data_IF_101037705406
#
_entry.id   IF_101037705406
#
_cell.length_a   1.000
_cell.length_b   1.000
_cell.length_c   1.000
_cell.angle_alpha   90.00
_cell.angle_beta   90.00
_cell.angle_gamma   90.00
#
_symmetry.space_group_name_H-M   'P 1'
#
loop_
_entity.id
_entity.type
_entity.pdbx_description
1 polymer ?
#
# COMPACT_ATOMS: atom_id res chain seq x y z
N UNK A 1 44.74 -42.73 7.72
CA UNK A 1 45.58 -44.12 7.48
C UNK A 1 46.77 -43.38 7.73
N UNK A 2 47.79 -43.09 8.78
CA UNK A 2 48.88 -44.16 8.95
C UNK A 2 50.33 -42.96 8.54
N UNK A 3 51.15 -42.42 9.29
CA UNK A 3 51.82 -43.15 10.08
C UNK A 3 53.48 -43.28 9.97
N UNK A 4 54.13 -42.84 11.20
CA UNK A 4 55.51 -43.71 11.24
C UNK A 4 56.90 -43.20 10.36
N UNK A 5 57.90 -43.05 10.69
CA UNK A 5 58.79 -43.51 11.92
C UNK A 5 60.26 -42.75 11.45
N UNK A 6 60.83 -42.61 13.13
CA UNK A 6 61.79 -43.12 13.84
C UNK A 6 62.82 -43.11 13.02
N UNK A 7 64.12 -42.79 13.46
CA UNK A 7 65.16 -43.35 14.63
C UNK A 7 66.58 -42.93 14.19
N UNK A 8 67.02 -42.44 15.48
CA UNK A 8 68.22 -42.79 16.46
C UNK A 8 69.93 -43.08 15.67
N UNK A 9 70.22 -42.82 15.88
CA UNK A 9 71.69 -43.39 16.68
C UNK A 9 72.52 -42.06 16.67
N UNK A 10 73.11 -41.30 17.93
CA UNK A 10 74.15 -42.16 18.80
C UNK A 10 75.60 -41.95 18.84
N UNK A 11 76.53 -41.12 19.22
CA UNK A 11 77.53 -41.25 20.00
C UNK A 11 78.62 -41.54 19.17
N UNK A 12 79.61 -40.59 20.19
CA UNK A 12 80.60 -40.52 20.31
C UNK A 12 81.92 -39.43 20.75
N UNK A 13 82.17 -39.60 21.89
CA UNK A 13 82.76 -38.34 23.35
C UNK A 13 83.97 -38.12 22.51
N UNK A 14 84.16 -36.96 22.22
CA UNK A 14 85.93 -36.73 22.56
C UNK A 14 85.65 -35.40 23.43
N UNK A 15 86.09 -34.98 24.73
CA UNK A 15 86.77 -34.02 25.27
C UNK A 15 87.79 -33.12 24.79
N UNK A 16 87.25 -31.86 24.47
CA UNK A 16 88.56 -30.87 24.20
C UNK A 16 88.21 -29.40 24.52
N UNK A 17 88.82 -29.43 25.72
CA UNK A 17 88.44 -27.50 26.51
C UNK A 17 88.56 -26.91 25.48
N UNK A 18 87.93 -25.69 25.10
CA UNK A 18 87.94 -24.63 24.80
C UNK A 18 86.92 -24.03 24.98
N UNK A 19 86.62 -22.26 25.14
CA UNK A 19 85.59 -21.86 25.56
C UNK A 19 84.82 -21.57 24.13
N UNK A 20 84.06 -22.53 23.94
CA UNK A 20 82.61 -22.48 23.61
C UNK A 20 82.12 -21.26 23.42
N UNK A 21 82.32 -19.97 22.57
CA UNK A 21 80.95 -19.10 22.52
C UNK A 21 79.42 -19.41 21.90
N UNK A 22 78.45 -19.71 22.70
CA UNK A 22 77.68 -20.28 22.28
C UNK A 22 77.36 -19.29 21.11
N UNK A 23 77.48 -20.28 19.64
CA UNK A 23 77.07 -18.61 18.44
C UNK A 23 75.58 -18.64 18.30
N UNK A 24 74.61 -19.33 18.97
CA UNK A 24 73.44 -18.60 18.73
C UNK A 24 72.43 -17.94 19.49
N UNK A 25 72.29 -16.51 19.05
CA UNK A 25 71.23 -15.60 19.61
C UNK A 25 69.59 -15.66 18.93
N UNK A 26 69.26 -16.81 19.78
CA UNK A 26 68.02 -17.77 19.67
C UNK A 26 66.88 -17.01 19.92
N UNK A 27 67.05 -15.88 20.14
CA UNK A 27 65.65 -15.31 21.18
C UNK A 27 65.71 -13.46 20.02
N UNK A 28 64.82 -13.03 20.07
CA UNK A 28 64.19 -11.58 19.40
C UNK A 28 63.46 -11.08 20.95
N UNK A 29 64.18 -10.19 21.22
CA UNK A 29 63.49 -9.42 22.18
C UNK A 29 62.73 -8.31 21.89
N UNK A 30 62.81 -7.87 20.86
CA UNK A 30 62.16 -6.34 20.34
C UNK A 30 60.45 -6.34 20.51
N UNK A 31 59.75 -6.27 21.45
CA UNK A 31 58.13 -5.71 21.29
C UNK A 31 57.89 -4.63 20.95
N UNK A 32 56.47 -4.38 20.64
CA UNK A 32 55.81 -3.13 20.34
C UNK A 32 54.50 -3.74 20.29
N UNK A 33 53.08 -2.75 20.89
CA UNK A 33 51.98 -2.95 20.09
C UNK A 33 51.56 -2.88 18.64
N UNK A 34 51.68 -3.85 18.14
CA UNK A 34 51.63 -4.25 17.00
C UNK A 34 49.38 -3.63 16.44
N UNK A 35 48.83 -3.50 17.16
CA UNK A 35 47.69 -3.14 16.69
C UNK A 35 47.58 -1.80 16.04
N UNK A 36 46.42 -1.65 14.85
CA UNK A 36 46.44 -0.52 14.11
C UNK A 36 46.14 0.77 14.76
N UNK A 37 47.29 1.95 14.68
CA UNK A 37 46.47 3.15 15.36
C UNK A 37 46.28 4.05 14.65
N UNK A 38 44.94 4.67 15.04
CA UNK A 38 44.22 5.54 14.17
C UNK A 38 44.74 7.27 14.75
N UNK A 39 44.70 7.68 14.11
CA UNK A 39 45.12 9.15 14.20
C UNK A 39 44.09 9.69 13.09
N UNK A 40 44.22 11.34 13.89
CA UNK A 40 43.92 12.98 12.70
C UNK A 40 44.67 13.13 12.06
N UNK A 41 44.56 14.12 11.01
CA UNK A 41 45.58 14.72 11.15
C UNK A 41 45.97 16.08 11.99
N UNK A 42 47.16 15.89 11.90
CA UNK A 42 47.61 16.89 12.82
C UNK A 42 47.78 16.34 14.50
N UNK A 43 47.36 15.44 15.12
CA UNK A 43 47.11 14.25 16.10
C UNK A 43 48.36 13.38 16.00
N UNK A 44 49.13 13.19 17.04
CA UNK A 44 49.79 11.97 17.89
C UNK A 44 50.07 11.27 18.54
N UNK A 45 50.71 10.39 18.74
CA UNK A 45 50.48 9.22 19.30
C UNK A 45 52.14 8.66 19.47
N UNK A 46 52.57 8.15 20.95
CA UNK A 46 53.73 7.64 21.23
C UNK A 46 53.78 5.98 21.17
N UNK A 47 54.13 5.41 20.34
CA UNK A 47 54.79 3.64 20.33
C UNK A 47 55.85 3.68 20.96
N UNK A 48 56.43 3.12 22.20
CA UNK A 48 57.88 2.54 22.28
C UNK A 48 58.10 1.47 22.49
N UNK A 49 58.82 0.66 21.42
CA UNK A 49 59.32 -0.31 21.77
C UNK A 49 60.02 -0.59 22.73
N UNK A 50 60.12 -2.45 23.34
CA UNK A 50 60.73 -2.62 24.22
C UNK A 50 61.75 -3.37 24.05
N UNK A 51 62.77 -3.83 24.68
CA UNK A 51 63.57 -4.71 24.29
C UNK A 51 64.23 -5.42 25.84
N UNK A 52 64.69 -6.49 25.86
CA UNK A 52 65.53 -7.20 26.75
C UNK A 52 66.84 -6.84 26.36
N UNK A 53 67.75 -6.71 25.76
CA UNK A 53 69.04 -6.18 25.53
C UNK A 53 69.50 -4.67 26.20
N UNK A 54 70.53 -4.33 26.56
CA UNK A 54 70.89 -3.56 27.28
C UNK A 54 71.87 -2.49 26.20
N UNK A 55 72.36 -3.18 25.21
CA UNK A 55 73.06 -2.54 24.24
C UNK A 55 72.29 -1.95 22.88
N UNK A 56 70.69 -1.50 22.92
CA UNK A 56 69.70 -1.61 22.09
C UNK A 56 69.98 -0.15 21.48
N UNK A 57 69.66 -0.15 20.27
CA UNK A 57 69.55 1.16 19.52
C UNK A 57 67.93 0.49 18.58
N UNK A 58 66.81 1.56 18.34
CA UNK A 58 65.72 1.35 17.49
C UNK A 58 65.51 2.26 16.75
N UNK A 59 65.24 1.74 15.35
CA UNK A 59 65.00 2.52 14.15
C UNK A 59 63.55 2.79 13.81
N UNK A 60 63.10 3.81 14.12
CA UNK A 60 61.54 3.81 13.67
C UNK A 60 61.78 4.08 11.99
N UNK A 61 61.15 4.20 11.06
CA UNK A 61 60.61 3.96 9.63
C UNK A 61 59.20 4.11 9.21
N UNK A 62 58.76 5.13 8.53
CA UNK A 62 57.52 4.81 7.83
C UNK A 62 57.75 4.64 6.35
N UNK A 63 56.52 3.74 6.00
CA UNK A 63 56.44 3.49 4.76
C UNK A 63 55.93 4.51 3.69
N UNK A 64 55.41 5.39 4.40
CA UNK A 64 54.36 6.64 3.47
C UNK A 64 54.72 7.80 4.79
N UNK A 65 55.65 8.49 4.32
CA UNK A 65 55.97 9.56 5.48
C UNK A 65 55.02 11.14 5.06
N UNK A 66 54.36 10.99 3.88
CA UNK A 66 53.49 11.92 3.51
C UNK A 66 52.20 12.32 4.47
N UNK A 67 52.04 10.49 4.71
CA UNK A 67 50.64 10.19 5.38
C UNK A 67 50.57 10.01 6.82
N UNK A 68 52.28 9.90 7.58
CA UNK A 68 52.59 9.47 8.80
C UNK A 68 53.93 9.72 9.19
N UNK A 69 54.34 10.37 9.43
CA UNK A 69 55.75 10.62 10.15
C UNK A 69 56.11 9.85 11.77
N UNK A 70 57.42 9.23 11.84
CA UNK A 70 57.45 8.96 13.34
C UNK A 70 59.13 9.35 13.48
N UNK A 71 59.46 9.72 14.45
CA UNK A 71 60.23 10.11 15.14
C UNK A 71 61.23 8.79 16.07
N UNK A 72 62.52 9.01 16.64
CA UNK A 72 63.21 7.73 16.93
C UNK A 72 62.64 7.38 18.47
N UNK A 73 61.57 8.35 18.88
CA UNK A 73 61.21 7.74 19.74
C UNK A 73 59.98 7.29 19.95
N UNK A 74 59.77 7.10 18.78
CA UNK A 74 58.26 6.29 18.53
C UNK A 74 56.86 7.01 18.35
N UNK A 75 56.99 8.74 18.26
CA UNK A 75 56.33 9.13 18.15
C UNK A 75 55.33 9.52 16.84
N UNK A 76 54.73 8.80 16.16
CA UNK A 76 53.89 9.01 15.48
C UNK A 76 53.07 10.32 15.36
N UNK A 77 52.92 10.96 13.83
CA UNK A 77 52.66 12.51 13.83
C UNK A 77 51.54 11.95 12.34
N UNK A 78 50.21 11.96 11.95
CA UNK A 78 49.41 12.18 11.08
C UNK A 78 49.31 13.53 10.22
N UNK A 79 50.03 13.17 8.76
CA UNK A 79 50.40 14.45 8.33
C UNK A 79 48.84 14.40 7.17
N UNK A 80 48.64 13.76 6.45
CA UNK A 80 47.46 13.55 5.54
C UNK A 80 46.76 12.08 5.71
N UNK A 81 44.77 12.52 5.28
CA UNK A 81 44.63 11.50 5.45
C UNK A 81 45.20 9.97 4.66
N UNK A 82 45.08 9.13 4.67
CA UNK A 82 45.51 7.55 4.37
C UNK A 82 46.15 6.78 5.25
N UNK A 83 46.74 5.25 4.91
CA UNK A 83 47.37 4.73 5.41
C UNK A 83 48.85 4.69 5.24
N UNK A 84 50.12 3.79 6.50
CA UNK A 84 51.07 3.81 6.27
C UNK A 84 51.59 3.08 7.33
N UNK A 85 52.57 2.29 7.22
CA UNK A 85 53.01 0.82 8.28
C UNK A 85 54.45 1.61 8.59
N UNK A 86 53.77 1.95 9.86
CA UNK A 86 55.66 2.24 10.76
C UNK A 86 56.09 0.83 11.55
N UNK A 87 57.36 0.90 10.93
CA UNK A 87 57.95 -0.29 10.90
C UNK A 87 59.40 0.34 12.10
N UNK A 88 59.69 -0.30 13.15
CA UNK A 88 60.91 -0.42 13.90
C UNK A 88 61.64 -1.99 13.56
N UNK A 89 62.88 -1.24 13.74
CA UNK A 89 64.01 -2.28 13.84
C UNK A 89 64.94 -2.20 14.80
N UNK A 90 65.61 -3.31 15.32
CA UNK A 90 66.51 -3.18 16.17
C UNK A 90 67.94 -4.31 15.91
N UNK A 91 68.87 -3.71 15.78
CA UNK A 91 70.09 -4.72 15.39
C UNK A 91 70.42 -5.41 16.35
N UNK A 92 71.34 -6.47 15.45
CA UNK A 92 71.59 -7.61 16.60
C UNK A 92 72.27 -6.97 17.93
N UNK A 93 72.25 -7.79 18.65
CA UNK A 93 73.21 -7.21 20.11
C UNK A 93 74.38 -7.96 20.35
N UNK A 94 75.26 -7.35 20.62
CA UNK A 94 76.54 -7.93 21.16
C UNK A 94 76.80 -7.91 22.96
N UNK A 95 75.70 -7.83 23.25
CA UNK A 95 75.76 -7.75 24.49
C UNK A 95 74.61 -8.87 24.70
N UNK A 96 74.17 -9.81 25.44
CA UNK A 96 72.97 -10.15 25.89
C UNK A 96 72.35 -10.83 24.62
N UNK A 97 73.10 -11.55 23.58
CA UNK A 97 72.81 -12.75 22.70
C UNK A 97 71.53 -11.90 21.92
N UNK A 98 71.02 -11.17 21.30
CA UNK A 98 69.96 -10.96 20.71
C UNK A 98 70.07 -11.15 19.33
N UNK A 99 69.06 -11.48 18.31
CA UNK A 99 69.48 -11.45 17.01
C UNK A 99 68.47 -9.90 16.86
N UNK A 100 68.81 -9.77 15.81
CA UNK A 100 67.94 -8.44 14.61
C UNK A 100 66.75 -8.90 14.58
N UNK A 101 65.85 -7.89 14.76
CA UNK A 101 64.33 -8.17 14.78
C UNK A 101 63.96 -6.79 14.45
N UNK A 102 63.06 -7.54 13.49
CA UNK A 102 61.76 -5.87 12.74
C UNK A 102 60.18 -5.88 13.43
N UNK A 103 59.70 -5.32 13.69
CA UNK A 103 58.19 -5.03 13.86
C UNK A 103 57.83 -4.30 13.20
N UNK A 104 56.18 -4.54 12.98
CA UNK A 104 55.58 -3.11 12.21
C UNK A 104 54.39 -3.28 12.45
N UNK A 105 53.13 -1.83 12.49
CA UNK A 105 51.77 -2.16 12.69
C UNK A 105 51.28 -0.67 11.91
N UNK A 106 50.18 -1.14 11.57
CA UNK A 106 49.64 -0.09 10.77
C UNK A 106 49.08 1.34 11.06
N UNK A 107 48.88 2.24 10.69
CA UNK A 107 48.68 4.27 11.28
C UNK A 107 47.76 4.42 9.83
N UNK A 108 46.72 3.93 10.55
CA UNK A 108 45.39 5.13 9.34
C UNK A 108 45.25 6.55 9.83
N UNK A 109 45.36 7.42 9.36
CA UNK A 109 45.06 8.72 9.51
C UNK A 109 43.93 9.53 9.05
N UNK A 110 43.00 9.70 9.42
CA UNK A 110 41.56 10.19 8.85
C UNK A 110 41.64 11.67 8.77
N UNK A 111 40.52 12.43 8.24
CA UNK A 111 40.78 13.79 8.38
C UNK A 111 40.32 14.89 9.55
N UNK A 112 41.24 15.63 9.91
CA UNK A 112 40.92 16.69 11.22
C UNK A 112 39.44 16.70 11.41
N UNK A 113 39.20 16.56 12.41
CA UNK A 113 37.54 17.03 12.79
C UNK A 113 36.90 15.50 12.51
N UNK A 114 37.09 14.58 13.43
CA UNK A 114 36.35 13.21 13.19
C UNK A 114 34.72 12.98 12.73
N UNK A 115 33.93 12.17 12.37
CA UNK A 115 32.95 11.95 11.96
C UNK A 115 31.78 13.35 13.25
N UNK A 116 31.37 13.98 12.63
CA UNK A 116 30.49 14.85 13.19
C UNK A 116 29.31 13.49 13.76
N UNK A 117 29.20 13.29 15.02
CA UNK A 117 28.24 12.30 15.54
C UNK A 117 27.27 12.78 15.20
N UNK A 118 26.54 13.50 14.62
CA UNK A 118 25.09 14.12 14.73
C UNK A 118 24.54 13.24 13.37
N UNK A 119 24.03 12.51 14.67
CA UNK A 119 22.73 11.61 13.39
C UNK A 119 21.49 12.27 13.22
N UNK A 120 20.78 11.36 12.68
CA UNK A 120 19.40 11.50 12.22
C UNK A 120 18.60 11.93 13.19
N UNK A 121 18.08 12.10 13.65
CA UNK A 121 17.05 12.74 14.65
C UNK A 121 15.60 12.52 14.45
N UNK A 122 15.20 12.86 12.81
CA UNK A 122 13.82 12.99 12.68
C UNK A 122 13.51 12.61 11.08
N UNK A 123 13.04 11.63 10.25
CA UNK A 123 12.28 11.06 9.16
C UNK A 123 10.72 11.91 8.94
N UNK A 124 10.30 12.65 8.38
CA UNK A 124 9.08 13.26 8.02
C UNK A 124 9.10 13.24 6.75
N UNK A 125 7.70 12.66 6.26
CA UNK A 125 7.13 11.90 5.35
C UNK A 125 6.36 13.23 4.45
N UNK A 126 6.02 13.41 3.27
CA UNK A 126 4.97 14.38 2.84
C UNK A 126 3.64 13.75 2.81
N UNK A 127 3.51 12.40 2.78
CA UNK A 127 2.39 11.68 2.94
C UNK A 127 2.67 10.47 4.26
N UNK A 128 1.71 10.18 5.18
CA UNK A 128 1.11 9.44 5.85
C UNK A 128 0.41 7.95 5.54
N UNK A 129 -0.31 8.30 4.64
CA UNK A 129 -1.09 7.68 4.20
C UNK A 129 -1.89 7.92 2.75
N UNK A 130 -1.85 6.89 2.01
CA UNK A 130 -2.22 6.74 0.51
C UNK A 130 -3.51 5.63 0.47
N UNK A 131 -4.48 6.26 -0.08
CA UNK A 131 -5.31 5.27 -1.11
C UNK A 131 -5.20 5.52 -2.17
N UNK A 132 -5.12 4.42 -2.75
CA UNK A 132 -4.70 4.19 -4.46
C UNK A 132 -5.49 3.19 -5.13
N UNK A 133 -6.18 3.25 -6.39
CA UNK A 133 -7.00 2.04 -7.03
C UNK A 133 -5.82 1.18 -7.83
N UNK A 134 -5.65 0.28 -7.95
CA UNK A 134 -5.34 -1.04 -8.77
C UNK A 134 -5.13 -0.62 -10.32
N UNK A 135 -3.80 -0.17 -10.66
CA UNK A 135 -3.38 0.11 -11.97
C UNK A 135 -3.37 1.67 -12.07
N UNK A 136 -3.39 2.57 -10.55
CA UNK A 136 -3.07 4.00 -10.92
C UNK A 136 -1.39 4.13 -11.14
N UNK A 137 -1.18 5.37 -11.42
CA UNK A 137 0.37 5.57 -11.06
C UNK A 137 1.21 5.93 -10.00
N UNK A 138 2.51 5.45 -10.54
CA UNK A 138 3.36 5.66 -8.99
C UNK A 138 3.39 6.58 -8.48
N UNK A 139 3.21 6.66 -6.96
CA UNK A 139 3.37 8.46 -7.10
C UNK A 139 4.75 7.95 -6.11
N UNK A 140 4.98 9.34 -6.07
CA UNK A 140 6.61 9.91 -5.33
C UNK A 140 5.87 10.14 -3.93
N UNK A 141 7.12 9.10 -3.14
CA UNK A 141 6.82 10.06 -1.57
C UNK A 141 8.17 10.88 -1.33
N UNK A 142 8.52 11.66 -0.67
CA UNK A 142 9.81 12.71 0.00
C UNK A 142 9.97 12.65 1.26
N UNK A 143 11.39 12.07 1.90
CA UNK A 143 11.21 12.01 3.22
C UNK A 143 12.11 13.56 3.15
N UNK A 144 12.20 14.46 4.06
CA UNK A 144 12.70 14.99 5.00
C UNK A 144 13.34 14.81 6.18
N UNK A 145 14.79 14.70 6.72
CA UNK A 145 15.79 14.25 7.05
C UNK A 145 16.30 15.46 8.62
N UNK A 146 15.84 15.44 9.27
CA UNK A 146 16.68 16.20 10.75
C UNK A 146 17.43 15.75 11.16
N UNK A 147 18.52 16.31 12.32
CA UNK A 147 19.19 17.97 11.73
C UNK A 147 19.69 18.06 10.15
N UNK A 148 19.61 18.96 9.41
CA UNK A 148 20.18 19.33 8.42
C UNK A 148 22.11 18.87 8.54
N UNK A 149 22.89 18.83 9.61
CA UNK A 149 23.96 19.01 9.97
C UNK A 149 24.01 17.69 10.17
N UNK A 150 23.20 16.27 9.78
CA UNK A 150 23.45 14.93 10.09
C UNK A 150 23.98 14.67 8.62
N UNK A 151 25.23 13.66 9.63
CA UNK A 151 26.59 13.42 8.80
C UNK A 151 26.36 12.37 7.32
N UNK A 152 24.99 11.69 7.93
CA UNK A 152 24.56 10.80 6.92
C UNK A 152 23.30 10.83 6.61
N UNK A 153 22.88 11.75 5.80
CA UNK A 153 21.18 11.46 5.80
C UNK A 153 20.49 10.57 4.25
N UNK A 154 21.28 9.72 3.83
CA UNK A 154 21.08 8.43 3.33
C UNK A 154 19.67 7.88 3.75
N UNK A 155 18.71 7.04 3.25
CA UNK A 155 17.54 6.66 3.60
C UNK A 155 17.66 5.31 2.86
N UNK A 156 17.19 4.34 3.61
CA UNK A 156 16.63 2.82 2.87
C UNK A 156 14.95 2.92 3.03
N UNK A 157 14.86 2.51 1.23
CA UNK A 157 12.86 2.53 1.53
C UNK A 157 12.83 0.80 1.35
N UNK A 158 11.65 0.43 2.35
CA UNK A 158 11.55 -0.79 2.27
C UNK A 158 9.54 -0.65 2.01
N UNK A 159 9.30 -2.11 1.46
CA UNK A 159 7.90 -2.00 1.58
C UNK A 159 7.54 -3.48 2.53
N UNK A 160 6.67 -3.61 3.36
CA UNK A 160 6.23 -4.62 4.06
C UNK A 160 5.72 -5.91 3.70
N UNK A 161 5.19 -5.21 2.18
CA UNK A 161 4.03 -6.07 1.32
C UNK A 161 4.34 -5.80 -0.05
N UNK A 162 5.78 -6.52 -0.44
CA UNK A 162 5.79 -5.92 -1.98
C UNK A 162 4.47 -6.69 -3.60
N UNK A 163 4.04 -7.65 -2.95
CA UNK A 163 2.87 -8.25 -3.31
C UNK A 163 1.65 -6.86 -3.39
N UNK A 164 1.44 -5.72 -2.84
CA UNK A 164 0.29 -5.03 -2.62
C UNK A 164 1.00 -3.54 -3.57
N UNK A 165 1.98 -3.03 -2.82
CA UNK A 165 3.22 -1.62 -3.45
C UNK A 165 4.54 -1.84 -3.19
N UNK A 166 5.07 -1.68 -3.98
CA UNK A 166 6.73 -2.00 -4.18
C UNK A 166 7.33 -0.10 -3.85
N UNK A 167 8.28 -0.08 -3.64
CA UNK A 167 9.35 1.31 -3.14
C UNK A 167 10.79 1.16 -4.08
N UNK A 168 10.66 2.41 -4.38
CA UNK A 168 12.40 2.60 -5.39
C UNK A 168 12.48 4.05 -4.84
N UNK A 169 13.71 4.51 -4.51
CA UNK A 169 13.82 5.67 -3.88
C UNK A 169 12.39 6.52 -3.75
N UNK A 170 11.71 6.38 -2.59
CA UNK A 170 10.29 7.22 -2.67
C UNK A 170 9.07 6.99 -3.45
N UNK A 171 9.85 6.45 -4.68
CA UNK A 171 8.46 6.32 -6.04
C UNK A 171 7.72 4.58 -5.52
N UNK A 172 6.30 4.82 -4.91
CA UNK A 172 5.71 3.82 -5.02
C UNK A 172 4.70 3.38 -6.11
N UNK A 173 4.68 1.95 -6.59
CA UNK A 173 4.63 1.64 -7.17
C UNK A 173 3.26 0.79 -6.91
N UNK A 174 1.83 0.37 -7.36
CA UNK A 174 0.88 -0.29 -7.14
C UNK A 174 0.67 -1.02 -7.92
N UNK A 175 0.92 -2.36 -7.06
CA UNK A 175 0.92 -3.74 -7.28
C UNK A 175 -0.12 -5.13 -7.62
N UNK A 176 -0.71 -4.63 -6.83
CA UNK A 176 -2.38 -5.61 -6.49
C UNK A 176 -3.01 -5.04 -4.76
N UNK A 177 -4.09 -5.45 -4.39
CA UNK A 177 -5.50 -5.19 -3.66
C UNK A 177 -4.21 -5.54 -2.41
N UNK A 178 -5.01 -4.53 -1.19
CA UNK A 178 -4.72 -4.71 -0.12
C UNK A 178 -4.15 -3.53 0.74
N UNK A 179 -2.76 -3.78 1.64
CA UNK A 179 -2.52 -2.78 2.62
C UNK A 179 -1.21 -2.91 2.56
N UNK A 180 -0.19 -2.27 2.64
CA UNK A 180 1.24 -2.09 2.50
C UNK A 180 2.16 -0.96 3.34
N UNK A 181 2.51 -0.94 4.21
CA UNK A 181 3.66 -0.17 4.71
C UNK A 181 5.17 0.58 3.90
N UNK A 182 4.84 1.54 3.63
CA UNK A 182 5.98 1.98 3.55
C UNK A 182 6.78 2.64 4.13
N UNK A 183 8.56 1.93 4.50
CA UNK A 183 9.47 2.79 5.28
C UNK A 183 10.37 3.36 4.89
N UNK A 184 10.73 4.56 5.58
CA UNK A 184 12.06 4.93 4.91
C UNK A 184 12.73 5.09 6.50
N UNK A 185 13.68 4.43 6.39
CA UNK A 185 14.72 4.49 7.44
C UNK A 185 16.20 4.89 7.48
N UNK A 186 17.06 5.42 8.12
CA UNK A 186 18.15 6.47 8.77
C UNK A 186 19.17 5.09 8.22
N UNK A 187 20.25 5.39 7.57
CA UNK A 187 21.35 4.48 7.42
C UNK A 187 22.52 4.56 8.35
N UNK A 188 22.25 6.27 9.04
CA UNK A 188 23.29 5.97 9.99
C UNK A 188 23.45 5.55 11.64
N UNK A 189 22.86 4.46 11.48
CA UNK A 189 22.26 3.82 13.00
C UNK A 189 21.91 4.50 14.05
N UNK A 190 20.87 5.50 13.63
CA UNK A 190 20.27 6.12 14.78
C UNK A 190 19.27 5.50 14.77
N UNK A 191 18.47 4.22 14.23
CA UNK A 191 17.38 3.52 13.96
C UNK A 191 16.11 4.26 13.97
N UNK A 192 16.21 6.01 13.24
CA UNK A 192 14.89 6.51 12.89
C UNK A 192 13.98 5.61 11.77
N UNK A 193 13.13 6.10 11.75
CA UNK A 193 11.97 5.90 10.44
C UNK A 193 10.72 6.35 10.64
N UNK A 194 10.22 6.61 9.15
CA UNK A 194 8.95 7.17 9.33
C UNK A 194 8.33 6.15 8.02
N UNK A 195 6.53 6.24 8.53
CA UNK A 195 6.30 5.09 7.80
C UNK A 195 4.69 6.13 6.82
N UNK A 196 4.45 4.79 5.94
CA UNK A 196 3.48 5.39 5.16
C UNK A 196 2.45 4.36 4.56
N UNK A 197 1.44 4.25 4.83
CA UNK A 197 0.22 2.75 5.22
C UNK A 197 -0.11 3.49 3.54
N UNK A 198 -0.04 2.72 2.81
CA UNK A 198 -0.76 2.47 1.09
C UNK A 198 -1.86 1.53 1.24
N UNK A 199 -2.85 1.84 1.26
CA UNK A 199 -4.28 1.19 0.60
C UNK A 199 -4.73 0.92 -0.85
N UNK A 200 -4.51 -0.24 -1.26
CA UNK A 200 -5.12 -0.65 -2.70
C UNK A 200 -6.37 -1.02 -2.75
N UNK A 201 -7.26 -0.49 -3.27
CA UNK A 201 -8.35 -0.40 -3.43
C UNK A 201 -8.74 -0.81 -5.15
N UNK A 202 -9.49 -2.03 -5.50
CA UNK A 202 -10.25 -2.09 -6.94
C UNK A 202 -10.78 -0.83 -7.21
N UNK A 203 -10.83 -0.64 -8.75
CA UNK A 203 -11.18 1.00 -9.19
C UNK A 203 -12.58 1.09 -9.41
N UNK A 204 -12.92 2.11 -8.32
CA UNK A 204 -14.61 2.03 -8.09
C UNK A 204 -15.07 1.39 -7.46
N UNK A 205 -14.43 0.40 -6.14
CA UNK A 205 -14.42 -0.01 -5.43
C UNK A 205 -14.48 0.73 -3.75
N UNK A 206 -15.98 0.97 -2.78
CA UNK A 206 -15.82 1.84 -1.56
C UNK A 206 -15.11 0.23 -0.64
N UNK A 207 -14.39 1.11 0.37
CA UNK A 207 -14.13 0.90 1.47
C UNK A 207 -14.47 -0.23 2.22
N UNK A 208 -16.17 0.32 2.50
CA UNK A 208 -17.47 -0.38 3.98
C UNK A 208 -17.32 -1.99 3.41
N UNK A 209 -17.12 -2.43 4.36
CA UNK A 209 -18.02 -3.91 3.89
C UNK A 209 -19.29 -4.29 4.89
N UNK A 210 -20.09 -4.87 3.84
CA UNK A 210 -21.45 -5.77 4.26
C UNK A 210 -21.29 -6.70 4.64
N UNK A 211 -21.86 -7.23 5.49
CA UNK A 211 -23.01 -8.78 5.24
C UNK A 211 -23.73 -8.96 4.68
N UNK A 212 -24.22 -9.67 3.36
CA UNK A 212 -25.23 -10.21 2.67
C UNK A 212 -25.98 -11.19 2.98
N UNK A 213 -25.36 -12.35 4.27
CA UNK A 213 -25.32 -13.42 4.51
C UNK A 213 -24.80 -13.39 5.90
N UNK A 214 -24.65 -14.59 6.42
CA UNK A 214 -24.37 -15.52 7.58
C UNK A 214 -22.72 -15.38 7.20
N UNK A 215 -22.37 -15.80 5.85
CA UNK A 215 -21.09 -16.44 5.51
C UNK A 215 -20.26 -15.54 4.80
N UNK A 216 -21.12 -14.47 3.94
CA UNK A 216 -20.90 -13.62 2.42
C UNK A 216 -20.62 -12.48 3.32
N UNK A 217 -19.48 -11.64 2.98
CA UNK A 217 -19.46 -9.76 3.23
C UNK A 217 -18.91 -9.29 1.31
N UNK A 218 -19.68 -8.19 1.34
CA UNK A 218 -19.40 -7.46 -0.15
C UNK A 218 -19.13 -6.19 0.23
N UNK A 219 -18.93 -5.21 -0.95
CA UNK A 219 -18.27 -3.86 -1.11
C UNK A 219 -19.12 -3.38 -1.87
N UNK A 220 -19.58 -2.04 -1.85
CA UNK A 220 -20.68 -1.81 -2.84
C UNK A 220 -19.25 -0.84 -3.88
N UNK A 221 -19.79 -0.52 -5.28
CA UNK A 221 -19.53 -0.09 -6.26
C UNK A 221 -19.36 2.11 -5.95
N UNK A 222 -18.71 2.48 -5.89
CA UNK A 222 -18.92 3.76 -5.67
C UNK A 222 -19.98 4.36 -6.46
N UNK A 223 -20.68 4.37 -6.80
CA UNK A 223 -21.90 4.77 -7.65
C UNK A 223 -22.91 4.23 -8.25
N UNK A 224 -24.23 4.87 -8.54
CA UNK A 224 -24.80 3.68 -9.22
C UNK A 224 -23.86 3.61 -10.98
N UNK A 225 -24.78 1.96 -11.68
CA UNK A 225 -24.02 2.22 -12.54
C UNK A 225 -24.58 2.73 -13.78
N UNK A 226 -23.80 3.47 -15.20
CA UNK A 226 -24.22 4.67 -16.23
C UNK A 226 -24.00 3.78 -17.26
N UNK A 227 -24.39 3.83 -18.32
CA UNK A 227 -24.47 3.97 -19.69
C UNK A 227 -24.19 5.01 -20.38
N UNK A 228 -23.31 5.04 -21.46
CA UNK A 228 -23.36 6.18 -22.27
C UNK A 228 -24.02 5.34 -23.64
N UNK A 229 -24.92 6.00 -24.14
CA UNK A 229 -25.82 5.32 -25.18
C UNK A 229 -24.89 5.64 -26.85
N UNK A 230 -24.48 4.56 -27.56
CA UNK A 230 -23.69 4.97 -28.93
C UNK A 230 -24.72 4.77 -30.15
N UNK A 231 -25.89 3.92 -30.20
CA UNK A 231 -27.24 4.03 -30.84
C UNK A 231 -28.35 3.40 -30.59
N UNK A 232 -29.19 3.71 -31.60
CA UNK A 232 -30.16 2.72 -31.39
C UNK A 232 -30.42 1.75 -32.78
N UNK A 233 -31.03 0.92 -31.98
CA UNK A 233 -30.79 -1.17 -33.03
C UNK A 233 -32.16 -1.24 -33.70
N UNK A 234 -32.82 -0.23 -33.63
CA UNK A 234 -34.26 -0.49 -34.32
C UNK A 234 -35.46 -1.07 -33.95
N UNK A 235 -34.83 -1.87 -32.89
CA UNK A 235 -36.18 -2.98 -32.04
C UNK A 235 -36.11 -2.74 -30.76
N UNK A 236 -37.09 -1.37 -30.53
CA UNK A 236 -36.89 -0.84 -29.43
C UNK A 236 -35.70 -0.53 -28.22
N UNK A 237 -34.38 -1.47 -28.40
CA UNK A 237 -33.09 -1.55 -27.77
C UNK A 237 -32.01 -0.54 -28.55
N UNK A 238 -31.15 -0.16 -27.67
CA UNK A 238 -30.12 0.50 -27.47
C UNK A 238 -28.71 0.00 -27.35
N UNK A 239 -27.24 0.08 -28.16
CA UNK A 239 -26.10 -0.23 -27.43
C UNK A 239 -25.57 1.31 -26.76
N UNK A 240 -24.84 0.24 -25.64
CA UNK A 240 -23.77 1.58 -25.31
C UNK A 240 -22.26 1.82 -25.83
N UNK A 241 -21.94 2.61 -25.74
CA UNK A 241 -20.48 2.82 -26.01
C UNK A 241 -19.54 2.42 -24.81
N UNK A 242 -20.02 2.81 -23.87
CA UNK A 242 -19.00 2.81 -22.25
C UNK A 242 -20.19 2.35 -21.50
N UNK A 243 -19.91 1.64 -20.50
CA UNK A 243 -20.29 1.62 -18.73
C UNK A 243 -19.34 2.19 -17.77
N UNK A 244 -19.94 2.62 -16.97
CA UNK A 244 -19.32 3.52 -15.90
C UNK A 244 -20.05 3.60 -14.35
N UNK A 245 -19.60 3.45 -13.50
CA UNK A 245 -19.82 3.97 -11.76
C UNK A 245 -20.01 5.68 -12.08
N UNK A 246 -21.35 6.07 -11.54
CA UNK A 246 -21.48 7.49 -11.46
C UNK A 246 -20.09 7.82 -10.67
N UNK A 247 -19.87 9.13 -10.19
CA UNK A 247 -18.53 9.69 -9.61
C UNK A 247 -19.11 9.85 -8.49
N UNK A 248 -19.84 10.74 -7.81
CA UNK A 248 -20.38 10.70 -6.78
C UNK A 248 -21.50 9.81 -6.25
N UNK A 249 -21.58 9.00 -4.85
CA UNK A 249 -22.78 8.49 -4.71
C UNK A 249 -24.32 8.86 -4.92
N UNK A 250 -24.15 10.36 -4.53
CA UNK A 250 -25.73 11.49 -4.73
C UNK A 250 -25.81 11.17 -6.34
N UNK A 251 -25.22 10.92 -7.45
CA UNK A 251 -25.23 11.44 -8.55
C UNK A 251 -26.22 10.56 -9.51
N UNK A 252 -27.47 11.14 -9.89
CA UNK A 252 -28.46 10.22 -11.06
C UNK A 252 -28.73 11.17 -11.91
N UNK A 253 -29.23 10.70 -13.11
CA UNK A 253 -29.53 11.41 -14.50
C UNK A 253 -30.81 12.37 -14.36
N UNK A 254 -31.73 11.27 -13.42
CA UNK A 254 -32.75 12.15 -13.31
C UNK A 254 -33.53 12.41 -14.62
N UNK A 255 -34.08 13.74 -14.51
CA UNK A 255 -35.21 14.35 -15.64
C UNK A 255 -34.34 15.07 -17.11
N UNK A 256 -33.10 15.19 -16.84
CA UNK A 256 -32.01 15.77 -17.57
C UNK A 256 -31.94 14.50 -18.99
N UNK A 257 -32.28 13.56 -18.60
CA UNK A 257 -32.72 12.13 -19.44
C UNK A 257 -33.97 12.49 -20.62
N UNK A 258 -33.72 11.65 -21.59
CA UNK A 258 -35.04 11.28 -22.55
C UNK A 258 -36.30 12.35 -22.32
N UNK A 259 -36.69 13.14 -22.68
CA UNK A 259 -38.02 13.64 -22.44
C UNK A 259 -39.40 12.33 -22.62
N UNK A 260 -40.16 12.34 -22.57
CA UNK A 260 -41.31 11.06 -22.75
C UNK A 260 -41.68 11.18 -24.08
N UNK A 261 -41.78 9.85 -24.57
CA UNK A 261 -41.89 9.50 -25.96
C UNK A 261 -40.72 9.58 -27.03
N UNK A 262 -39.46 10.31 -26.38
CA UNK A 262 -38.12 10.02 -27.41
C UNK A 262 -37.67 9.41 -26.75
N UNK A 263 -36.68 8.97 -28.00
CA UNK A 263 -35.48 8.44 -27.98
C UNK A 263 -34.15 8.71 -27.68
N UNK A 264 -33.06 8.13 -27.15
CA UNK A 264 -31.72 8.32 -26.30
C UNK A 264 -30.92 8.65 -27.53
N UNK A 265 -30.51 9.61 -27.40
CA UNK A 265 -29.28 10.17 -28.30
C UNK A 265 -28.20 9.90 -28.35
N UNK A 266 -27.37 9.37 -29.20
CA UNK A 266 -25.75 9.04 -29.05
C UNK A 266 -25.21 9.71 -27.93
N UNK A 267 -24.09 9.72 -27.22
CA UNK A 267 -23.73 10.21 -26.16
C UNK A 267 -24.77 10.28 -24.97
N UNK A 268 -25.77 10.59 -25.04
CA UNK A 268 -26.60 10.59 -23.51
C UNK A 268 -25.90 9.15 -22.67
N UNK A 269 -26.05 10.46 -21.51
CA UNK A 269 -25.87 9.41 -20.54
C UNK A 269 -27.15 8.40 -19.70
N UNK A 270 -27.82 7.42 -19.20
CA UNK A 270 -28.36 6.77 -18.20
C UNK A 270 -28.07 5.91 -17.19
N UNK A 271 -28.95 5.79 -16.19
CA UNK A 271 -28.67 4.80 -15.12
C UNK A 271 -30.08 4.68 -14.45
N UNK A 272 -31.36 3.86 -15.55
CA UNK A 272 -32.64 3.36 -15.19
C UNK A 272 -32.41 2.68 -16.05
N UNK A 273 -32.23 1.43 -15.93
CA UNK A 273 -32.24 -0.12 -16.81
C UNK A 273 -33.81 -0.98 -16.53
N UNK A 274 -34.18 -1.61 -17.66
CA UNK A 274 -34.99 -2.63 -17.19
C UNK A 274 -34.27 -3.60 -16.70
N UNK A 275 -35.38 -4.49 -16.55
CA UNK A 275 -34.66 -6.02 -16.17
C UNK A 275 -34.51 -7.25 -17.25
N UNK A 276 -33.46 -7.32 -17.90
CA UNK A 276 -34.00 -8.28 -18.95
C UNK A 276 -33.79 -9.86 -18.52
N UNK A 277 -33.22 -10.11 -17.79
CA UNK A 277 -32.52 -11.43 -17.70
C UNK A 277 -31.42 -11.70 -17.99
N UNK A 278 -30.79 -13.04 -18.10
CA UNK A 278 -29.62 -13.07 -18.85
C UNK A 278 -29.37 -12.87 -20.55
N UNK A 279 -28.93 -12.13 -21.07
CA UNK A 279 -28.93 -11.22 -21.88
C UNK A 279 -28.49 -12.18 -23.05
N UNK A 280 -28.17 -13.56 -22.86
CA UNK A 280 -27.77 -14.15 -24.47
C UNK A 280 -28.79 -13.89 -25.55
N UNK A 281 -29.54 -13.13 -25.60
CA UNK A 281 -30.51 -13.22 -26.31
C UNK A 281 -30.87 -11.71 -26.54
N UNK A 282 -29.79 -10.48 -26.13
CA UNK A 282 -30.29 -8.72 -26.13
C UNK A 282 -29.35 -8.48 -25.83
N UNK A 283 -28.21 -7.92 -26.37
CA UNK A 283 -27.04 -7.25 -26.05
C UNK A 283 -27.79 -6.13 -24.91
N UNK A 284 -28.71 -5.61 -24.84
CA UNK A 284 -28.81 -3.90 -24.55
C UNK A 284 -28.90 -3.95 -22.65
N UNK A 285 -28.81 -5.09 -22.08
CA UNK A 285 -28.52 -4.40 -20.79
C UNK A 285 -29.50 -3.80 -19.81
N UNK A 286 -31.09 -3.74 -20.45
CA UNK A 286 -32.20 -3.03 -19.90
C UNK A 286 -31.68 -1.45 -20.42
N UNK A 287 -31.38 -1.38 -21.70
CA UNK A 287 -31.10 0.14 -22.71
C UNK A 287 -32.13 -0.19 -23.25
N UNK A 288 -33.60 0.17 -22.95
CA UNK A 288 -34.68 0.11 -23.82
C UNK A 288 -35.63 1.82 -24.15
N UNK A 289 -36.26 1.96 -25.10
CA UNK A 289 -36.70 2.59 -25.10
C UNK A 289 -37.68 2.59 -24.16
N UNK A 290 -38.25 4.00 -23.57
CA UNK A 290 -40.10 4.00 -22.56
C UNK A 290 -41.19 3.89 -23.42
N UNK A 291 -42.00 3.33 -22.40
CA UNK A 291 -43.48 2.78 -22.91
C UNK A 291 -43.82 2.87 -24.84
N UNK A 292 -44.85 2.19 -24.77
CA UNK A 292 -45.59 0.97 -24.00
C UNK A 292 -44.74 0.12 -24.53
N UNK A 293 -44.11 -0.86 -23.36
CA UNK A 293 -43.16 -2.05 -23.01
C UNK A 293 -44.46 -3.51 -22.66
N UNK A 294 -44.31 -4.57 -23.28
CA UNK A 294 -44.80 -5.70 -22.94
C UNK A 294 -43.88 -6.50 -22.11
N UNK A 295 -43.62 -7.10 -21.64
CA UNK A 295 -43.02 -8.11 -21.31
C UNK A 295 -42.23 -8.81 -22.40
N UNK A 296 -42.68 -8.91 -23.95
CA UNK A 296 -42.33 -9.38 -25.05
C UNK A 296 -40.75 -8.75 -25.66
N UNK A 297 -40.67 -7.52 -25.01
CA UNK A 297 -39.50 -7.07 -25.32
C UNK A 297 -38.37 -7.21 -24.95
N UNK A 298 -38.73 -7.84 -23.48
CA UNK A 298 -37.43 -8.26 -22.92
C UNK A 298 -36.90 -9.65 -23.07
N UNK A 299 -37.46 -10.41 -24.23
CA UNK A 299 -36.90 -11.32 -24.82
C UNK A 299 -37.53 -12.75 -24.21
N UNK A 300 -39.41 -12.32 -24.07
CA UNK A 300 -40.77 -13.66 -24.00
C UNK A 300 -40.37 -14.29 -22.35
N UNK A 301 -41.05 -15.11 -22.54
CA UNK A 301 -41.14 -15.96 -21.42
C UNK A 301 -39.98 -16.50 -20.66
N UNK A 302 -39.53 -15.64 -19.35
CA UNK A 302 -38.45 -16.48 -18.85
C UNK A 302 -39.10 -17.49 -17.76
N UNK A 303 -38.57 -18.74 -17.90
CA UNK A 303 -38.63 -19.78 -16.55
C UNK A 303 -37.93 -19.03 -14.98
N UNK A 304 -38.57 -19.44 -14.13
CA UNK A 304 -38.27 -19.35 -12.91
C UNK A 304 -36.83 -18.49 -12.32
N UNK A 305 -36.23 -19.58 -13.28
CA UNK A 305 -34.28 -19.49 -13.18
C UNK A 305 -33.81 -18.19 -13.80
N UNK A 306 -34.20 -17.44 -13.84
CA UNK A 306 -33.29 -16.39 -14.71
C UNK A 306 -33.03 -15.37 -13.93
N UNK A 307 -31.57 -14.99 -13.87
CA UNK A 307 -31.05 -13.77 -13.34
C UNK A 307 -30.83 -12.49 -14.36
N UNK A 308 -30.66 -11.16 -13.89
CA UNK A 308 -30.18 -10.54 -14.45
C UNK A 308 -29.10 -9.91 -13.62
N UNK A 309 -27.83 -9.82 -14.02
CA UNK A 309 -26.32 -9.32 -14.11
C UNK A 309 -25.66 -8.30 -14.94
N UNK A 310 -25.57 -7.21 -13.78
CA UNK A 310 -25.10 -6.31 -14.81
C UNK A 310 -23.78 -6.47 -14.69
N UNK A 311 -22.92 -6.71 -13.64
CA UNK A 311 -21.71 -7.30 -13.35
C UNK A 311 -20.80 -8.13 -14.16
N UNK A 312 -21.53 -8.59 -15.31
CA UNK A 312 -21.03 -9.15 -16.25
C UNK A 312 -19.92 -8.25 -17.20
N UNK A 313 -20.31 -6.83 -17.27
CA UNK A 313 -20.01 -5.76 -17.98
C UNK A 313 -18.68 -5.39 -18.00
N UNK A 314 -18.08 -4.96 -18.42
CA UNK A 314 -16.66 -3.75 -18.78
C UNK A 314 -16.66 -2.48 -18.34
N UNK A 315 -16.45 -2.30 -17.14
CA UNK A 315 -17.27 -1.26 -16.49
C UNK A 315 -15.86 -0.71 -16.48
N UNK A 316 -15.73 1.03 -16.90
CA UNK A 316 -14.36 1.53 -17.46
C UNK A 316 -13.12 2.24 -15.92
N UNK A 317 -14.28 2.75 -15.08
CA UNK A 317 -14.19 2.84 -14.02
C UNK A 317 -14.14 1.75 -12.69
N UNK A 318 -14.24 0.82 -13.23
CA UNK A 318 -15.16 -0.31 -12.57
C UNK A 318 -13.82 -1.70 -12.80
N UNK A 319 -12.14 -1.54 -13.29
CA UNK A 319 -11.43 -2.66 -13.82
C UNK A 319 -11.46 -2.64 -15.36
N UNK A 320 -12.40 -2.04 -15.74
CA UNK A 320 -12.43 -1.49 -17.49
C UNK A 320 -12.23 -3.37 -17.96
N UNK A 321 -13.14 -4.43 -17.60
CA UNK A 321 -12.45 -5.57 -17.86
C UNK A 321 -14.29 -6.36 -17.75
N UNK A 322 -14.81 -7.03 -18.68
CA UNK A 322 -15.78 -7.98 -18.46
C UNK A 322 -15.70 -8.76 -17.41
N UNK A 323 -16.65 -9.31 -16.62
CA UNK A 323 -16.96 -10.47 -15.31
C UNK A 323 -15.29 -9.74 -14.56
N UNK A 324 -15.16 -9.12 -14.26
CA UNK A 324 -14.24 -8.13 -13.22
C UNK A 324 -14.56 -8.58 -11.57
N UNK A 325 -15.55 -9.51 -11.81
CA UNK A 325 -16.05 -9.61 -10.02
C UNK A 325 -17.19 -9.07 -9.75
N UNK A 326 -17.98 -7.81 -10.21
CA UNK A 326 -18.71 -7.66 -10.30
C UNK A 326 -20.04 -8.08 -10.07
N UNK A 327 -20.83 -7.93 -9.68
CA UNK A 327 -22.33 -8.33 -9.60
C UNK A 327 -23.34 -8.03 -9.23
N UNK A 328 -25.11 -8.26 -9.16
CA UNK A 328 -25.88 -7.55 -8.83
C UNK A 328 -26.45 -8.49 -7.38
N UNK A 329 -26.80 -8.00 -6.21
CA UNK A 329 -26.89 -8.45 -5.00
C UNK A 329 -28.92 -9.16 -5.79
N UNK A 330 -28.86 -10.69 -5.08
CA UNK A 330 -30.20 -11.14 -5.57
C UNK A 330 -31.06 -10.48 -4.09
N UNK A 331 -32.40 -11.06 -4.24
CA UNK A 331 -33.69 -10.83 -3.39
C UNK A 331 -32.94 -10.52 -2.01
N UNK A 332 -32.54 -12.03 -1.54
CA UNK A 332 -32.40 -12.49 -0.24
C UNK A 332 -31.26 -11.86 0.29
N UNK A 333 -29.78 -11.42 -0.33
CA UNK A 333 -29.29 -10.79 -0.05
C UNK A 333 -29.27 -8.86 0.45
N UNK A 334 -30.20 -8.31 -0.54
CA UNK A 334 -30.94 -7.32 -0.77
C UNK A 334 -31.65 -7.21 1.20
N UNK A 335 -32.77 -8.10 1.42
CA UNK A 335 -33.33 -8.55 2.56
C UNK A 335 -32.44 -8.48 3.38
N UNK A 336 -31.41 -9.60 3.61
CA UNK A 336 -30.42 -9.89 4.87
C UNK A 336 -29.87 -8.73 5.03
N UNK A 337 -29.26 -7.81 4.26
CA UNK A 337 -28.55 -6.25 4.15
C UNK A 337 -29.14 -5.41 5.34
N UNK A 338 -30.62 -5.07 5.05
CA UNK A 338 -31.78 -3.83 5.81
C UNK A 338 -32.44 -4.32 6.75
N UNK A 339 -32.44 -5.90 6.94
CA UNK A 339 -32.94 -6.49 8.07
C UNK A 339 -32.44 -7.30 8.87
N UNK A 340 -31.72 -8.24 8.78
CA UNK A 340 -31.16 -9.24 9.46
C UNK A 340 -29.29 -8.98 9.93
N UNK A 341 -28.43 -8.37 9.11
CA UNK A 341 -27.43 -8.17 9.68
C UNK A 341 -26.95 -7.37 10.72
N UNK A 342 -25.81 -7.58 11.83
CA UNK A 342 -26.01 -6.45 12.72
C UNK A 342 -24.36 -6.13 12.46
N UNK A 343 -24.40 -4.72 12.95
CA UNK A 343 -23.26 -3.68 12.83
C UNK A 343 -22.70 -3.52 14.27
N UNK A 344 -21.60 -2.73 14.34
CA UNK A 344 -20.86 -3.02 15.44
C UNK A 344 -22.09 -1.53 16.39
N UNK A 345 -22.49 -0.68 15.81
CA UNK A 345 -23.88 0.60 15.91
C UNK A 345 -24.69 -0.15 16.79
N UNK A 346 -24.95 -1.02 15.95
CA UNK A 346 -26.23 -1.68 15.86
C UNK A 346 -27.70 -1.02 15.27
N UNK A 347 -26.68 0.18 13.89
CA UNK A 347 -27.91 0.86 13.29
C UNK A 347 -27.24 0.29 11.64
N UNK A 348 -28.18 -0.15 10.29
CA UNK A 348 -27.64 -0.36 9.02
C UNK A 348 -28.02 0.32 8.55
N UNK A 349 -28.88 1.27 8.29
CA UNK A 349 -29.21 2.32 7.08
C UNK A 349 -29.84 3.10 8.11
N UNK A 350 -30.15 4.00 7.60
CA UNK A 350 -31.00 5.78 8.11
C UNK A 350 -31.38 6.51 6.39
N UNK A 351 -32.14 6.71 6.43
CA UNK A 351 -33.40 7.95 5.54
C UNK A 351 -32.18 9.64 5.46
N UNK A 352 -32.15 9.39 4.09
CA UNK A 352 -31.26 11.06 4.16
C UNK A 352 -31.53 11.94 3.01
N UNK A 353 -30.66 13.14 2.94
CA UNK A 353 -30.73 14.23 2.22
C UNK A 353 -29.45 14.34 2.22
N UNK A 354 -28.41 14.25 1.22
CA UNK A 354 -26.99 13.78 1.04
C UNK A 354 -26.38 14.97 0.10
N UNK A 355 -26.20 15.78 -0.05
CA UNK A 355 -25.49 17.13 -0.96
C UNK A 355 -27.04 17.79 -1.82
N UNK A 356 -28.63 18.08 -0.87
CA UNK A 356 -29.36 18.15 -1.63
C UNK A 356 -30.03 16.53 -2.07
N UNK A 357 -29.99 15.86 -2.42
CA UNK A 357 -30.53 14.37 -3.22
C UNK A 357 -30.98 13.68 -1.84
N UNK A 358 -32.25 13.22 -2.09
CA UNK A 358 -32.67 12.53 -0.83
C UNK A 358 -32.26 10.69 -1.11
N UNK A 359 -32.67 9.92 -0.09
CA UNK A 359 -31.48 8.32 -0.36
C UNK A 359 -31.47 7.79 0.53
N UNK A 360 -30.84 6.66 0.68
CA UNK A 360 -30.93 5.92 2.20
C UNK A 360 -28.99 5.61 2.09
N UNK A 361 -28.91 5.79 3.43
CA UNK A 361 -27.31 5.34 3.51
C UNK A 361 -27.88 4.36 4.54
N UNK A 362 -26.29 3.37 3.55
CA UNK A 362 -25.91 2.27 4.07
C UNK A 362 -24.68 2.52 4.87
N UNK A 363 -25.05 1.66 6.47
CA UNK A 363 -23.39 1.94 7.43
C UNK A 363 -22.54 0.35 7.20
N UNK A 364 -21.52 0.72 6.70
CA UNK A 364 -20.95 -0.93 7.03
C UNK A 364 -21.38 -1.73 8.35
N UNK A 365 -20.43 -3.04 8.37
CA UNK A 365 -20.65 -3.69 9.59
C UNK A 365 -19.86 -3.51 10.78
N UNK A 366 -19.05 -2.73 10.60
CA UNK A 366 -17.92 -2.24 11.19
C UNK A 366 -17.50 -1.01 11.72
N UNK A 367 -19.18 0.56 11.35
CA UNK A 367 -19.82 1.59 11.33
C UNK A 367 -19.79 1.47 13.11
N UNK A 368 -19.11 3.06 13.59
CA UNK A 368 -19.14 3.65 14.94
C UNK A 368 -20.19 4.83 14.71
N UNK A 369 -20.83 5.19 15.92
CA UNK A 369 -21.92 5.73 15.95
C UNK A 369 -21.16 7.70 16.32
N UNK A 370 -19.87 6.78 16.70
CA UNK A 370 -19.00 8.35 17.01
C UNK A 370 -18.34 8.90 15.81
N UNK A 371 -18.51 8.55 14.76
CA UNK A 371 -18.17 9.31 13.27
C UNK A 371 -19.32 10.24 13.10
N UNK A 372 -20.66 9.94 12.99
CA UNK A 372 -21.61 10.59 13.17
C UNK A 372 -22.94 10.41 13.77
N UNK A 373 -23.95 11.52 14.52
CA UNK A 373 -25.07 10.83 14.69
C UNK A 373 -26.13 11.08 13.99
N UNK A 374 -26.56 10.20 13.87
CA UNK A 374 -27.89 9.66 13.07
C UNK A 374 -29.15 10.23 13.70
N UNK A 375 -29.70 10.82 13.22
CA UNK A 375 -31.74 10.54 13.67
C UNK A 375 -32.39 9.78 13.30
N UNK A 376 -33.24 8.61 14.04
CA UNK A 376 -34.27 7.99 13.27
C UNK A 376 -33.57 6.92 12.54
N UNK A 377 -32.65 6.15 13.11
CA UNK A 377 -31.93 4.94 11.89
C UNK A 377 -32.38 3.84 12.11
N UNK A 378 -32.49 3.01 11.15
CA UNK A 378 -33.14 1.69 11.31
C UNK A 378 -35.12 1.79 10.93
N UNK A 379 -35.51 3.20 10.82
CA UNK A 379 -36.98 3.63 10.51
C UNK A 379 -37.11 3.63 9.34
N UNK A 380 -38.27 2.60 8.85
CA UNK A 380 -38.58 2.55 7.50
C UNK A 380 -39.46 3.78 6.96
N UNK A 381 -40.23 4.23 8.11
CA UNK A 381 -41.19 5.39 7.79
C UNK A 381 -40.84 7.11 8.23
N UNK A 382 -39.69 7.51 7.97
CA UNK A 382 -39.20 8.99 8.43
C UNK A 382 -38.97 9.44 7.45
N UNK A 383 -39.10 10.80 7.49
CA UNK A 383 -38.33 11.71 6.38
C UNK A 383 -37.25 11.88 6.15
N UNK A 384 -36.83 12.01 4.90
CA UNK A 384 -35.25 11.71 4.35
C UNK A 384 -34.40 13.14 5.02
N UNK A 385 -35.35 14.48 5.49
CA UNK A 385 -35.09 15.32 6.28
C UNK A 385 -34.67 15.45 7.16
N UNK A 386 -34.83 13.97 8.32
CA UNK A 386 -34.20 13.39 9.44
C UNK A 386 -32.90 13.58 9.71
N UNK A 387 -32.28 13.51 8.58
CA UNK A 387 -30.57 13.83 8.29
C UNK A 387 -30.15 14.37 7.36
N UNK A 388 -29.76 15.52 7.42
CA UNK A 388 -29.21 16.62 6.58
C UNK A 388 -27.63 16.37 6.61
N UNK A 389 -27.11 16.13 5.65
CA UNK A 389 -25.81 15.84 5.22
C UNK A 389 -25.15 16.94 4.42
N UNK A 390 -23.71 17.52 4.25
CA UNK A 390 -23.33 18.01 3.14
C UNK A 390 -22.55 17.36 2.52
N UNK A 391 -22.05 17.69 1.28
CA UNK A 391 -20.78 16.83 0.64
C UNK A 391 -19.33 17.07 1.62
N UNK A 392 -19.24 17.77 2.30
CA UNK A 392 -17.98 17.66 3.42
C UNK A 392 -18.49 17.04 4.34
N UNK A 393 -19.48 16.70 5.09
CA UNK A 393 -19.62 15.40 5.31
C UNK A 393 -19.82 14.29 5.31
N UNK A 394 -20.56 14.41 4.82
CA UNK A 394 -20.23 13.00 3.41
C UNK A 394 -19.20 12.45 3.75
N UNK A 395 -18.05 13.13 2.95
CA UNK A 395 -16.78 13.05 2.44
C UNK A 395 -15.75 12.55 3.89
N UNK A 396 -16.05 13.18 4.63
CA UNK A 396 -15.25 12.98 5.97
C UNK A 396 -15.68 12.18 7.39
N UNK A 397 -17.27 11.76 7.26
CA UNK A 397 -18.10 11.50 7.93
C UNK A 397 -18.48 9.72 7.99
N UNK A 398 -18.63 9.79 6.63
CA UNK A 398 -19.49 8.82 6.02
C UNK A 398 -18.36 7.98 5.25
N UNK A 399 -18.03 8.75 4.04
CA UNK A 399 -17.84 7.94 2.89
C UNK A 399 -16.21 7.50 3.34
N UNK A 400 -15.38 8.07 3.76
CA UNK A 400 -14.47 7.82 4.55
C UNK A 400 -14.18 6.78 5.57
N UNK A 401 -15.17 6.26 5.87
CA UNK A 401 -15.49 5.67 6.91
C UNK A 401 -16.29 4.08 6.00
N UNK A 402 -16.72 4.20 5.08
CA UNK A 402 -17.10 3.08 4.20
C UNK A 402 -18.43 3.33 4.09
N UNK A 403 -19.19 4.04 4.24
CA UNK A 403 -20.85 4.17 3.93
C UNK A 403 -20.90 4.29 2.99
N UNK A 404 -22.51 3.75 2.32
CA UNK A 404 -22.75 3.98 1.07
C UNK A 404 -23.85 5.12 0.91
N UNK A 405 -24.47 5.56 -0.53
CA UNK A 405 -25.56 6.50 -0.38
C UNK A 405 -26.07 5.58 -1.86
N UNK A 406 -27.71 5.48 -1.43
CA UNK A 406 -28.85 4.89 -2.34
C UNK A 406 -29.48 5.78 -3.15
N UNK A 407 -29.22 6.84 -3.77
CA UNK A 407 -30.15 8.23 -4.23
C UNK A 407 -31.34 7.82 -4.68
N UNK A 408 -32.67 8.65 -4.19
CA UNK A 408 -33.70 8.50 -4.74
C UNK A 408 -33.93 8.75 -6.23
N UNK A 409 -33.50 8.43 -6.85
CA UNK A 409 -33.16 7.82 -8.50
C UNK A 409 -34.03 8.29 -9.06
N UNK A 410 -35.46 7.76 -8.79
CA UNK A 410 -36.73 7.55 -9.53
C UNK A 410 -37.17 6.36 -10.04
N UNK A 411 -37.99 6.55 -10.90
CA UNK A 411 -37.92 5.20 -11.91
C UNK A 411 -38.17 5.57 -13.85
N UNK A 412 -38.15 5.08 -14.51
CA UNK A 412 -38.14 5.48 -15.94
C UNK A 412 -39.36 4.07 -16.40
N UNK A 413 -40.54 4.99 -16.60
CA UNK A 413 -41.56 4.80 -16.96
C UNK A 413 -41.98 5.06 -18.90
N UNK A 414 -42.91 5.56 -19.04
CA UNK A 414 -43.04 6.27 -20.02
C UNK A 414 -42.30 7.73 -20.39
N UNK A 415 -42.12 8.36 -18.91
CA UNK A 415 -41.24 9.22 -18.40
C UNK A 415 -40.61 8.98 -17.39
N UNK A 416 -39.36 9.51 -16.91
CA UNK A 416 -38.51 9.85 -15.62
C UNK A 416 -39.84 10.16 -14.99
N UNK A 417 -39.81 9.33 -13.49
CA UNK A 417 -40.88 9.88 -12.61
C UNK A 417 -40.35 9.56 -10.81
N UNK A 418 -40.76 10.62 -10.35
CA UNK A 418 -40.05 10.02 -8.77
C UNK A 418 -39.13 10.59 -8.06
N UNK A 419 -38.57 11.13 -9.10
CA UNK A 419 -37.17 11.50 -9.28
C UNK A 419 -36.49 12.19 -7.44
N UNK A 420 -36.07 12.34 -6.63
CA UNK A 420 -35.43 12.52 -5.74
C UNK A 420 -36.95 12.39 -4.75
N UNK A 421 -37.57 11.32 -5.04
CA UNK A 421 -39.17 11.51 -4.30
C UNK A 421 -38.56 9.79 -3.98
N UNK A 422 -38.69 8.63 -4.67
CA UNK A 422 -38.57 7.22 -4.68
C UNK A 422 -37.15 6.67 -5.01
N UNK A 423 -36.54 5.60 -4.44
CA UNK A 423 -35.25 5.01 -4.81
C UNK A 423 -35.83 3.46 -5.35
N UNK A 424 -35.15 2.93 -6.40
CA UNK A 424 -35.38 1.67 -6.75
C UNK A 424 -34.39 1.17 -7.62
N UNK A 425 -34.08 0.01 -6.59
CA UNK A 425 -33.14 -0.48 -7.02
C UNK A 425 -32.98 -1.93 -7.63
N UNK A 426 -32.82 -2.69 -8.30
CA UNK A 426 -32.97 -4.04 -9.22
C UNK A 426 -32.01 -4.71 -8.06
N UNK A 427 -32.94 -6.49 -7.92
CA UNK A 427 -32.01 -7.15 -7.11
C UNK A 427 -31.95 -8.60 -8.66
N UNK A 428 -30.73 -9.27 -8.85
CA UNK A 428 -30.70 -10.26 -9.67
C UNK A 428 -31.94 -11.17 -10.10
N UNK A 429 -32.80 -11.06 -8.97
CA UNK A 429 -34.23 -12.36 -9.04
C UNK A 429 -35.28 -11.69 -9.86
N UNK A 430 -35.79 -12.98 -10.54
CA UNK A 430 -37.06 -12.51 -11.25
C UNK A 430 -38.46 -12.72 -10.23
N UNK A 431 -39.37 -11.96 -10.48
CA UNK A 431 -41.02 -12.63 -9.68
C UNK A 431 -41.39 -12.93 -10.59
N UNK A 432 -41.41 -14.18 -11.19
CA UNK A 432 -42.09 -15.00 -12.36
C UNK A 432 -41.89 -14.11 -13.71
N UNK A 433 -42.50 -14.02 -14.25
CA UNK A 433 -42.80 -13.98 -15.90
C UNK A 433 -42.55 -11.93 -15.94
N UNK A 434 -43.39 -11.83 -15.10
CA UNK A 434 -43.43 -10.08 -15.79
C UNK A 434 -42.95 -9.21 -14.24
N UNK A 435 -42.48 -10.11 -13.72
CA UNK A 435 -41.85 -8.85 -12.58
C UNK A 435 -40.58 -9.50 -11.75
N UNK A 436 -39.65 -8.46 -11.21
CA UNK A 436 -38.55 -8.95 -10.93
C UNK A 436 -38.72 -8.24 -9.25
N UNK A 437 -37.46 -8.71 -8.72
CA UNK A 437 -37.39 -8.20 -7.09
C UNK A 437 -36.23 -6.83 -7.60
N UNK A 438 -36.65 -5.63 -6.28
CA UNK A 438 -36.33 -4.40 -6.43
C UNK A 438 -36.02 -4.22 -4.82
N UNK A 439 -35.44 -3.23 -4.25
CA UNK A 439 -35.32 -2.41 -3.29
C UNK A 439 -36.11 -1.12 -3.65
N UNK A 440 -37.55 -1.02 -2.79
CA UNK A 440 -37.65 0.38 -2.86
C UNK A 440 -37.89 1.16 -1.47
N UNK A 441 -37.72 2.13 -1.96
CA UNK A 441 -38.04 3.19 -0.75
C UNK A 441 -38.57 4.54 -1.25
N UNK A 442 -39.21 5.12 -0.47
CA UNK A 442 -39.66 6.63 -0.36
C UNK A 442 -40.05 7.11 0.95
N UNK A 443 -40.62 8.53 0.90
CA UNK A 443 -41.18 9.17 2.05
C UNK A 443 -41.79 8.29 3.30
N UNK A 444 -42.54 7.45 2.47
CA UNK A 444 -43.60 6.18 3.54
C UNK A 444 -42.91 5.11 3.85
N UNK A 445 -41.70 4.23 3.46
CA UNK A 445 -41.24 3.38 3.73
C UNK A 445 -40.10 3.04 2.95
N UNK A 446 -39.86 1.78 3.54
CA UNK A 446 -37.89 0.73 3.09
C UNK A 446 -39.09 -0.68 2.36
N UNK A 447 -38.70 -1.01 1.20
CA UNK A 447 -38.99 -2.83 1.45
C UNK A 447 -38.01 -3.23 0.44
N UNK A 448 -36.82 -4.05 1.02
CA UNK A 448 -36.06 -4.51 0.57
C UNK A 448 -36.34 -5.29 -0.88
N UNK A 449 -37.48 -6.21 -0.60
CA UNK A 449 -38.42 -7.41 -1.59
C UNK A 449 -38.87 -6.93 -2.23
N UNK A 450 -39.39 -5.52 -2.76
CA UNK A 450 -40.78 -4.99 -3.62
C UNK A 450 -40.74 -5.20 -4.71
N UNK A 451 -41.17 -5.90 -5.53
CA UNK A 451 -41.75 -6.27 -6.69
C UNK A 451 -41.81 -5.11 -7.67
N UNK A 452 -41.57 -5.18 -9.23
CA UNK A 452 -41.97 -4.11 -10.20
C UNK A 452 -41.64 -4.80 -11.79
N UNK A 453 -42.76 -4.38 -12.31
CA UNK A 453 -42.48 -4.68 -14.00
C UNK A 453 -41.33 -4.81 -14.57
N UNK A 454 -40.92 -5.65 -15.28
CA UNK A 454 -39.22 -5.65 -15.58
C UNK A 454 -39.14 -4.61 -16.50
N UNK A 455 -39.59 -4.47 -17.11
CA UNK A 455 -39.66 -2.91 -18.39
C UNK A 455 -39.82 -1.55 -17.36
N UNK A 456 -39.82 -0.91 -16.73
CA UNK A 456 -39.63 0.02 -15.96
C UNK A 456 -38.18 -0.15 -15.83
N UNK A 457 -37.43 1.21 -15.97
CA UNK A 457 -35.89 1.22 -15.61
C UNK A 457 -35.85 1.68 -14.08
N UNK A 458 -35.27 0.99 -13.68
CA UNK A 458 -34.72 1.21 -12.24
C UNK A 458 -33.25 1.51 -12.03
N UNK A 459 -32.66 1.52 -10.78
CA UNK A 459 -31.34 1.70 -10.82
C UNK A 459 -30.67 0.76 -10.25
N UNK A 460 -28.95 0.81 -10.83
CA UNK A 460 -28.43 -0.58 -10.50
C UNK A 460 -27.24 -0.49 -9.96
N UNK A 461 -26.86 -0.65 -8.49
CA UNK A 461 -25.72 -0.33 -7.95
C UNK A 461 -25.15 -2.08 -7.28
N UNK A 462 -23.83 -2.04 -7.99
CA UNK A 462 -23.25 -3.44 -8.11
C UNK A 462 -22.37 -3.74 -6.94
N UNK A 463 -21.92 -4.80 -6.35
CA UNK A 463 -21.00 -5.19 -5.51
C UNK A 463 -20.14 -5.94 -5.80
N UNK A 464 -19.02 -5.76 -5.19
CA UNK A 464 -18.05 -7.61 -5.22
C UNK A 464 -17.74 -8.51 -3.81
N UNK A 465 -17.35 -9.53 -3.85
CA UNK A 465 -16.86 -10.22 -2.05
C UNK A 465 -15.84 -9.59 -2.39
N UNK A 466 -16.00 -9.61 -0.75
CA UNK A 466 -14.73 -9.33 0.50
C UNK A 466 -13.46 -10.31 0.11
N UNK A 467 -12.25 -9.85 -0.59
CA UNK A 467 -11.62 -10.92 -0.28
C UNK A 467 -10.45 -10.96 0.67
#
# INVERSE_FOLDING_TARGET
MRAFSRLLTALSVLLITGCQFNENPVRTSLEIDESDLILQVGETATRQASTKSTDYQFFYTSSNPAVATVDQNGMVTGISVGEAIITVSMPESKIGWYAAATRSYKVIVKKAGGPSSVKVTSITLNETALTKNLGDAAVKLTATVAPADAVDKSITWTSDNPAVATVNNGEVSIIGLGTAIITAAANDGSGVKATCTVTVLFPGLLAGKFSVSATKQVQFSQGNLQAVIAGYNGDNTYTASSWKFAEHQWDYIGNGGVPAGQYFKTGNTVDLFGWVGNSALRNSYGLCKSSPYNNTDYGGSFGEALKSDWGTLAITNGGNRAYSGWYTLNKDEWDYLFSTRTTTSGIRYAKATVNNVKGVILLPDDWSASYHALTSADTKTVAYTSNEITAAEWASDFEAHGAVFLPAAGHRGTSVSDVNSSGRYWSSTSDGINDAYQVFFDNSGLIPSSTHSRHYGCSVRLVRDVE
#
